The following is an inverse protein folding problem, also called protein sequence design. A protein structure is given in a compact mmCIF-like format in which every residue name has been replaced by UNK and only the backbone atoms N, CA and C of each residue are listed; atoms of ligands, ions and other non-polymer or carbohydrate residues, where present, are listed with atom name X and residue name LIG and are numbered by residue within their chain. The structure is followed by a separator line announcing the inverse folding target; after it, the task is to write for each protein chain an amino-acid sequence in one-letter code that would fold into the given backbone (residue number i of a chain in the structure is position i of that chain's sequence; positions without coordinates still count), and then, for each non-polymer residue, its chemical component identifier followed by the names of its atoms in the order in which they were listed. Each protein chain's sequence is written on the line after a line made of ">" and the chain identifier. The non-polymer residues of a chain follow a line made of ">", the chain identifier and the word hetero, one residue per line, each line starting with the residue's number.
data_IF_098780926738
#
_entry.id   IF_098780926738
#
_cell.length_a   1.000
_cell.length_b   1.000
_cell.length_c   1.000
_cell.angle_alpha   90.00
_cell.angle_beta   90.00
_cell.angle_gamma   90.00
#
_symmetry.space_group_name_H-M   'P 1'
#
loop_
_entity.id
_entity.type
_entity.pdbx_description
1 polymer ?
#
# COMPACT_ATOMS: atom_id res chain seq x y z
N UNK A 1 -23.80 -16.65 31.53
CA UNK A 1 -22.77 -15.88 30.99
C UNK A 1 -21.44 -17.37 30.46
N UNK A 2 -21.46 -17.59 29.41
CA UNK A 2 -20.19 -18.15 28.81
C UNK A 2 -19.34 -17.57 29.50
N UNK A 3 -18.28 -18.41 30.33
CA UNK A 3 -17.21 -18.59 30.43
C UNK A 3 -16.05 -18.94 29.66
N UNK A 4 -15.38 -17.86 29.03
CA UNK A 4 -15.13 -17.62 28.39
C UNK A 4 -13.28 -18.30 28.22
N UNK A 5 -13.29 -18.46 29.91
CA UNK A 5 -11.52 -19.48 30.11
C UNK A 5 -11.97 -20.76 30.10
N UNK A 6 -13.05 -20.88 30.61
CA UNK A 6 -13.38 -22.90 30.07
C UNK A 6 -13.79 -23.18 28.65
N UNK A 7 -14.24 -22.47 27.52
CA UNK A 7 -14.10 -22.40 26.58
C UNK A 7 -12.79 -22.79 25.52
N UNK A 8 -11.92 -21.67 26.36
CA UNK A 8 -10.40 -21.57 25.37
C UNK A 8 -9.53 -22.93 26.04
N UNK A 9 -9.65 -23.28 27.20
CA UNK A 9 -9.06 -24.71 27.74
C UNK A 9 -9.80 -25.76 27.10
N UNK A 10 -10.53 -25.53 26.27
CA UNK A 10 -11.25 -26.92 25.44
C UNK A 10 -10.44 -27.33 24.14
N UNK A 11 -9.66 -28.29 23.95
CA UNK A 11 -9.32 -28.89 22.92
C UNK A 11 -9.69 -28.83 21.99
N UNK A 12 -9.85 -28.88 20.79
CA UNK A 12 -10.13 -28.77 19.59
C UNK A 12 -12.00 -28.25 19.37
N UNK A 13 -12.18 -27.42 19.75
CA UNK A 13 -13.44 -26.75 19.84
C UNK A 13 -13.91 -25.66 19.08
N UNK A 14 -12.80 -25.28 18.64
CA UNK A 14 -12.72 -24.54 17.14
C UNK A 14 -13.46 -25.51 15.82
N UNK A 15 -13.30 -26.68 16.28
CA UNK A 15 -13.66 -27.34 14.95
C UNK A 15 -15.18 -27.68 14.79
N UNK A 16 -15.97 -26.96 15.80
CA UNK A 16 -17.51 -26.86 15.93
C UNK A 16 -17.72 -25.65 15.69
N UNK A 17 -17.39 -24.42 15.34
CA UNK A 17 -17.41 -23.10 15.08
C UNK A 17 -17.26 -22.77 13.47
N UNK A 18 -18.37 -22.39 12.46
CA UNK A 18 -17.82 -21.59 11.40
C UNK A 18 -16.52 -21.01 11.58
N UNK A 19 -15.83 -20.72 10.02
CA UNK A 19 -14.14 -20.50 9.81
C UNK A 19 -13.91 -19.19 10.61
N UNK A 20 -14.58 -17.98 10.83
CA UNK A 20 -14.42 -17.03 10.91
C UNK A 20 -14.69 -16.81 12.88
N UNK A 21 -15.95 -17.73 13.07
CA UNK A 21 -15.57 -17.55 14.55
C UNK A 21 -14.50 -18.78 14.98
N UNK A 22 -13.85 -19.72 14.95
CA UNK A 22 -13.08 -20.60 14.78
C UNK A 22 -11.62 -19.62 14.98
N UNK A 23 -11.72 -18.86 13.61
CA UNK A 23 -10.26 -18.00 14.01
C UNK A 23 -10.19 -16.91 14.88
N UNK A 24 -11.47 -16.36 15.13
CA UNK A 24 -11.41 -15.02 16.18
C UNK A 24 -11.09 -15.85 17.57
N UNK A 25 -11.93 -17.34 17.76
CA UNK A 25 -11.02 -18.07 19.13
C UNK A 25 -10.03 -18.68 19.50
N UNK A 26 -9.34 -18.91 18.26
CA UNK A 26 -7.88 -19.41 17.89
C UNK A 26 -7.04 -18.49 18.47
N UNK A 27 -7.29 -17.04 17.62
CA UNK A 27 -6.89 -15.56 18.10
C UNK A 27 -6.47 -15.49 19.23
N UNK A 28 -7.81 -15.53 20.31
CA UNK A 28 -7.90 -14.97 21.59
C UNK A 28 -7.23 -15.96 22.46
N UNK A 29 -7.10 -17.51 22.37
CA UNK A 29 -6.09 -18.07 22.71
C UNK A 29 -5.01 -17.89 22.99
N UNK A 30 -4.38 -17.47 21.88
CA UNK A 30 -3.26 -16.95 21.21
C UNK A 30 -2.70 -15.66 22.07
N UNK A 31 -3.80 -14.43 22.06
CA UNK A 31 -3.45 -13.28 22.76
C UNK A 31 -3.38 -13.58 24.23
N UNK A 32 -4.02 -15.27 25.14
CA UNK A 32 -4.08 -15.53 26.80
C UNK A 32 -3.23 -16.24 26.41
N UNK A 33 -2.42 -16.64 26.20
CA UNK A 33 -1.23 -17.55 26.05
C UNK A 33 0.05 -17.27 27.01
N UNK A 34 0.67 -16.97 28.10
CA UNK A 34 2.07 -17.23 28.44
C UNK A 34 2.37 -17.96 28.65
N UNK A 35 2.75 -19.52 27.76
CA UNK A 35 3.57 -20.00 27.39
C UNK A 35 3.82 -19.67 25.67
N UNK A 36 4.89 -19.75 25.37
CA UNK A 36 6.03 -19.57 23.76
C UNK A 36 5.81 -20.26 23.08
N UNK A 37 5.41 -21.79 23.24
CA UNK A 37 5.37 -23.10 22.45
C UNK A 37 3.97 -22.78 22.09
N UNK A 38 3.31 -22.81 23.04
CA UNK A 38 1.62 -22.89 22.94
C UNK A 38 1.52 -21.47 21.83
N UNK A 39 2.18 -20.34 22.25
CA UNK A 39 1.67 -19.37 21.56
C UNK A 39 2.20 -19.59 19.58
N UNK A 40 3.49 -20.71 19.46
CA UNK A 40 3.45 -20.74 18.48
C UNK A 40 2.70 -21.67 17.25
N UNK A 41 2.29 -22.85 18.22
CA UNK A 41 1.14 -24.20 17.99
C UNK A 41 -0.26 -23.61 17.36
N UNK A 42 -0.84 -22.42 18.11
CA UNK A 42 -1.78 -21.44 18.31
C UNK A 42 -1.45 -20.58 17.30
N UNK A 43 -0.19 -19.92 16.43
CA UNK A 43 0.03 -19.35 15.17
C UNK A 43 -0.28 -20.16 13.87
N UNK A 44 0.53 -21.61 14.01
CA UNK A 44 0.20 -22.37 13.13
C UNK A 44 -1.21 -22.58 12.86
N UNK A 45 -1.96 -23.09 13.67
CA UNK A 45 -2.99 -23.48 13.70
C UNK A 45 -4.01 -22.02 12.82
N UNK A 46 -3.61 -21.24 13.06
CA UNK A 46 -4.57 -19.95 13.10
C UNK A 46 -3.97 -19.73 11.20
N UNK A 47 -2.21 -20.19 10.73
CA UNK A 47 -2.60 -20.33 9.58
C UNK A 47 -2.88 -21.14 8.24
N UNK A 48 -3.29 -22.61 9.14
CA UNK A 48 -4.15 -23.97 8.08
C UNK A 48 -5.68 -23.28 8.41
N UNK A 49 -5.69 -22.64 9.35
CA UNK A 49 -7.26 -22.06 9.33
C UNK A 49 -7.84 -20.95 8.21
N UNK A 50 -6.88 -20.17 7.87
CA UNK A 50 -6.47 -18.86 6.92
C UNK A 50 -6.28 -19.31 5.42
N UNK A 51 -5.49 -20.88 5.73
CA UNK A 51 -5.16 -20.96 4.10
C UNK A 51 -6.31 -22.29 3.77
N UNK A 52 -6.87 -23.03 4.71
CA UNK A 52 -7.85 -23.68 4.22
C UNK A 52 -9.28 -22.75 3.54
N UNK A 53 -9.86 -21.22 4.45
CA UNK A 53 -10.52 -20.72 3.59
C UNK A 53 -9.87 -19.60 2.21
N UNK A 54 -9.03 -20.18 1.89
CA UNK A 54 -8.02 -19.23 0.66
C UNK A 54 -7.32 -17.67 1.26
N UNK A 55 -7.60 -17.40 2.54
CA UNK A 55 -6.82 -16.18 2.86
C UNK A 55 -5.59 -16.08 3.37
N UNK A 56 -4.65 -16.72 2.74
CA UNK A 56 -3.00 -17.40 3.25
C UNK A 56 -2.18 -15.90 2.84
N UNK A 57 -2.52 -15.07 2.03
CA UNK A 57 -1.91 -13.89 1.94
C UNK A 57 -2.24 -12.83 2.79
N UNK A 58 -3.12 -13.01 3.21
CA UNK A 58 -3.16 -11.66 4.47
C UNK A 58 -3.13 -11.84 5.35
N UNK A 59 -2.74 -13.44 5.87
CA UNK A 59 -2.48 -13.89 7.21
C UNK A 59 -0.60 -14.15 6.99
N UNK A 60 -0.16 -13.97 6.36
CA UNK A 60 1.55 -14.54 5.98
C UNK A 60 2.34 -13.13 6.96
N UNK A 61 2.06 -11.95 6.27
CA UNK A 61 2.96 -10.67 7.13
C UNK A 61 2.70 -10.34 8.68
N UNK A 62 0.79 -11.18 9.29
CA UNK A 62 0.71 -10.95 10.37
C UNK A 62 1.49 -11.94 11.14
N UNK A 63 1.72 -13.06 10.67
CA UNK A 63 2.36 -14.48 11.43
C UNK A 63 3.72 -14.46 11.41
N UNK A 64 4.56 -13.64 9.76
CA UNK A 64 5.55 -13.08 10.39
C UNK A 64 6.38 -12.24 11.22
N UNK A 65 5.44 -11.36 11.36
CA UNK A 65 5.56 -10.47 12.42
C UNK A 65 5.56 -11.20 13.97
N UNK A 66 4.67 -11.96 14.20
CA UNK A 66 3.91 -11.67 15.77
C UNK A 66 5.51 -13.56 15.82
N UNK A 67 5.54 -14.28 14.87
CA UNK A 67 6.76 -14.65 15.17
C UNK A 67 8.13 -14.66 15.36
N UNK A 68 8.41 -13.14 15.37
CA UNK A 68 9.79 -11.97 15.63
C UNK A 68 9.27 -11.74 17.37
N UNK A 69 8.05 -12.02 17.41
CA UNK A 69 7.65 -11.56 19.01
C UNK A 69 8.29 -12.72 19.96
N UNK A 70 8.16 -14.30 19.04
CA UNK A 70 8.50 -15.53 20.56
C UNK A 70 9.77 -15.08 20.70
N UNK A 71 10.11 -15.61 22.26
CA UNK A 71 11.30 -16.15 22.85
C UNK A 71 11.90 -17.26 22.22
N UNK A 72 12.89 -17.51 21.31
CA UNK A 72 13.59 -18.40 20.72
C UNK A 72 14.04 -19.35 21.79
N UNK A 73 14.50 -18.98 22.94
CA UNK A 73 14.98 -19.23 24.41
C UNK A 73 14.50 -20.39 25.09
N UNK A 74 12.88 -20.09 24.88
CA UNK A 74 11.36 -20.45 25.42
C UNK A 74 10.80 -21.94 25.00
N UNK A 75 11.40 -22.46 23.59
CA UNK A 75 10.77 -22.92 22.70
C UNK A 75 11.62 -24.30 22.43
N UNK A 76 11.17 -25.24 22.02
CA UNK A 76 12.06 -26.38 21.22
C UNK A 76 12.98 -26.03 20.27
N UNK A 77 13.91 -26.97 19.83
CA UNK A 77 14.99 -26.75 18.59
C UNK A 77 14.04 -26.52 17.08
N UNK A 78 13.46 -27.78 17.59
CA UNK A 78 12.57 -28.17 16.46
C UNK A 78 11.69 -27.02 15.92
N UNK A 79 11.10 -26.14 16.02
CA UNK A 79 10.35 -25.06 16.31
C UNK A 79 11.01 -24.05 15.83
N UNK A 80 12.06 -23.70 15.87
CA UNK A 80 12.85 -22.33 15.64
C UNK A 80 13.32 -22.89 13.90
N UNK A 81 13.55 -23.84 13.14
CA UNK A 81 13.58 -24.25 12.32
C UNK A 81 12.33 -23.75 11.72
N UNK A 82 11.26 -23.95 12.26
CA UNK A 82 9.85 -23.42 11.38
C UNK A 82 9.42 -21.95 11.35
N UNK A 83 9.80 -21.54 12.59
CA UNK A 83 10.13 -20.03 12.79
C UNK A 83 10.64 -19.28 11.82
N UNK A 84 11.78 -19.69 11.48
CA UNK A 84 12.73 -18.84 10.54
C UNK A 84 12.41 -19.05 8.99
N UNK A 85 11.80 -20.57 8.74
CA UNK A 85 11.04 -20.47 7.29
C UNK A 85 9.76 -19.63 6.79
N UNK A 86 9.38 -19.04 8.31
CA UNK A 86 7.67 -18.56 8.17
C UNK A 86 8.08 -16.51 8.57
N UNK A 87 9.07 -16.70 9.11
CA UNK A 87 9.68 -15.35 9.42
C UNK A 87 10.05 -14.40 7.91
N UNK A 88 9.23 -13.35 6.98
CA UNK A 88 9.60 -12.84 6.40
C UNK A 88 10.50 -11.45 6.74
N UNK A 89 11.81 -12.45 6.37
CA UNK A 89 12.72 -11.34 6.96
C UNK A 89 12.54 -10.44 5.18
N UNK A 90 11.90 -9.10 5.88
CA UNK A 90 12.03 -8.04 5.17
C UNK A 90 13.69 -7.90 4.81
N UNK A 91 14.37 -8.44 3.55
CA UNK A 91 15.61 -8.15 2.85
C UNK A 91 14.76 -6.59 3.14
N UNK A 92 16.11 -6.25 4.11
CA UNK A 92 15.50 -4.62 3.16
C UNK A 92 16.15 -4.16 1.91
N UNK A 93 14.78 -3.97 1.44
CA UNK A 93 14.55 -3.82 0.29
C UNK A 93 16.06 -3.21 -0.51
N UNK A 94 17.18 -3.33 -0.73
CA UNK A 94 18.45 -2.57 -1.20
C UNK A 94 16.97 -1.35 -2.10
N UNK A 95 16.85 -0.96 -1.76
CA UNK A 95 16.33 0.49 -2.46
C UNK A 95 17.80 0.68 -3.30
N UNK A 96 17.70 -0.03 -4.51
CA UNK A 96 18.63 0.39 -5.91
C UNK A 96 18.30 1.60 -5.96
N UNK A 97 19.33 2.28 -6.51
CA UNK A 97 19.36 3.67 -6.26
C UNK A 97 18.41 4.18 -7.30
N UNK A 98 17.23 4.72 -7.05
CA UNK A 98 16.46 5.08 -7.95
C UNK A 98 16.57 6.02 -9.18
N UNK A 99 16.83 4.82 -10.17
CA UNK A 99 17.19 5.58 -11.77
C UNK A 99 15.94 6.35 -12.32
N UNK A 100 16.27 7.77 -12.33
CA UNK A 100 15.34 8.95 -13.07
C UNK A 100 15.25 8.84 -14.36
N UNK A 101 14.91 8.36 -15.66
CA UNK A 101 14.69 8.68 -16.91
C UNK A 101 13.71 9.65 -16.98
N UNK A 102 14.66 10.87 -17.40
CA UNK A 102 13.78 12.50 -17.94
C UNK A 102 13.20 12.06 -19.13
N UNK A 103 13.03 10.97 -19.89
CA UNK A 103 12.56 10.92 -20.85
C UNK A 103 11.24 10.23 -20.70
N UNK A 104 10.35 9.97 -20.10
CA UNK A 104 9.69 9.61 -18.93
C UNK A 104 9.32 10.58 -18.05
N UNK A 105 8.03 11.15 -18.16
CA UNK A 105 8.08 12.18 -16.74
C UNK A 105 7.13 11.73 -15.87
N UNK A 106 6.91 10.67 -15.11
CA UNK A 106 6.34 10.09 -14.11
C UNK A 106 7.73 9.47 -13.64
N UNK A 107 8.98 9.06 -14.48
CA UNK A 107 9.85 8.58 -13.68
C UNK A 107 11.44 9.78 -14.07
N UNK A 108 10.88 10.70 -13.81
CA UNK A 108 11.83 11.71 -13.96
C UNK A 108 12.05 12.13 -12.76
N UNK A 109 13.45 12.71 -12.40
CA UNK A 109 13.87 13.58 -11.41
C UNK A 109 12.75 14.37 -10.48
N UNK A 110 11.58 15.22 -10.96
CA UNK A 110 10.40 15.72 -10.75
C UNK A 110 9.98 14.93 -9.36
N UNK A 111 10.08 13.45 -9.17
CA UNK A 111 9.65 12.62 -7.96
C UNK A 111 10.47 12.96 -6.81
N UNK A 112 11.68 13.65 -6.85
CA UNK A 112 12.28 14.54 -5.64
C UNK A 112 11.61 15.68 -5.29
N UNK A 113 10.93 16.60 -6.37
CA UNK A 113 10.18 17.08 -5.32
C UNK A 113 9.07 16.78 -4.35
N UNK A 114 8.44 15.76 -4.77
CA UNK A 114 7.05 14.79 -4.07
C UNK A 114 7.95 14.34 -2.43
N UNK A 115 8.93 14.16 -2.81
CA UNK A 115 10.11 13.60 -1.69
C UNK A 115 10.78 14.57 -0.80
N UNK A 116 10.56 16.01 -1.09
CA UNK A 116 11.03 17.10 -0.65
C UNK A 116 12.31 17.13 -0.90
N UNK A 117 13.02 16.62 -2.03
CA UNK A 117 14.63 16.72 -1.57
C UNK A 117 14.74 18.33 -2.22
N UNK A 118 13.98 18.44 -3.00
CA UNK A 118 14.38 19.76 -3.86
C UNK A 118 13.22 20.84 -4.17
N UNK A 119 13.27 22.00 -3.99
CA UNK A 119 12.12 23.61 -3.69
C UNK A 119 11.35 23.24 -5.07
N UNK A 120 10.69 24.05 -5.14
CA UNK A 120 9.46 24.18 -6.28
C UNK A 120 9.67 25.33 -7.44
N UNK A 121 10.90 26.09 -7.00
CA UNK A 121 11.47 26.92 -8.05
C UNK A 121 12.69 25.68 -9.04
N UNK A 122 13.26 25.04 -8.60
CA UNK A 122 14.05 24.03 -8.90
C UNK A 122 13.45 22.98 -10.03
N UNK A 123 12.35 22.15 -9.22
CA UNK A 123 11.54 21.49 -9.92
C UNK A 123 10.97 22.20 -10.92
N UNK A 124 10.00 23.28 -11.04
CA UNK A 124 9.62 23.84 -11.67
C UNK A 124 10.69 24.17 -13.17
N UNK A 125 12.00 24.49 -12.97
CA UNK A 125 12.65 24.48 -14.05
C UNK A 125 13.00 23.26 -14.80
N UNK A 126 13.61 22.28 -13.59
CA UNK A 126 13.20 20.64 -14.44
C UNK A 126 11.97 20.05 -15.05
N UNK A 127 10.76 20.35 -14.57
CA UNK A 127 9.93 20.23 -15.41
C UNK A 127 9.86 20.90 -16.83
N UNK A 128 9.71 21.77 -16.91
CA UNK A 128 9.56 22.56 -18.04
C UNK A 128 11.08 21.76 -19.15
N UNK A 129 11.91 21.43 -18.48
CA UNK A 129 13.15 20.86 -19.61
C UNK A 129 13.10 19.50 -19.67
N UNK A 130 12.20 18.83 -18.37
CA UNK A 130 11.83 17.46 -19.31
C UNK A 130 10.81 17.54 -20.00
N UNK A 131 9.42 18.26 -20.18
CA UNK A 131 8.43 18.87 -20.73
C UNK A 131 9.24 19.05 -22.41
N UNK A 132 9.78 19.85 -22.13
CA UNK A 132 10.34 20.21 -24.03
C UNK A 132 11.07 18.63 -24.57
N UNK A 133 11.80 18.07 -23.90
CA UNK A 133 12.24 16.67 -23.92
C UNK A 133 11.30 15.61 -24.84
N UNK A 134 10.42 15.53 -23.79
CA UNK A 134 8.83 14.68 -24.15
C UNK A 134 8.11 14.97 -25.25
N UNK A 135 8.19 16.18 -25.67
CA UNK A 135 7.40 17.41 -26.41
C UNK A 135 7.99 16.68 -27.58
N UNK A 136 9.86 16.72 -28.15
CA UNK A 136 10.20 16.34 -28.88
C UNK A 136 10.08 14.78 -29.66
N UNK A 137 9.64 13.79 -28.90
CA UNK A 137 9.28 13.25 -29.03
C UNK A 137 8.15 12.50 -29.58
N UNK A 138 7.65 12.47 -30.93
CA UNK A 138 6.46 12.38 -31.27
C UNK A 138 5.90 11.03 -30.73
N UNK A 139 6.59 9.96 -30.62
CA UNK A 139 6.18 8.05 -30.17
C UNK A 139 5.88 8.38 -28.36
N UNK A 140 6.06 9.81 -27.36
CA UNK A 140 6.16 9.57 -26.66
C UNK A 140 4.10 9.48 -26.08
N UNK A 141 4.07 8.54 -25.40
CA UNK A 141 2.53 8.46 -25.04
C UNK A 141 2.14 8.42 -23.51
N UNK A 142 1.33 9.79 -23.18
CA UNK A 142 1.11 10.55 -22.37
C UNK A 142 0.51 9.36 -21.36
N UNK A 143 0.79 9.02 -20.43
CA UNK A 143 0.14 8.13 -19.72
C UNK A 143 -1.04 8.49 -18.52
N UNK A 144 -1.90 7.37 -17.86
CA UNK A 144 -2.20 8.04 -16.80
C UNK A 144 -1.46 8.70 -15.42
N UNK A 145 -0.59 7.23 -15.80
CA UNK A 145 0.66 7.92 -14.40
C UNK A 145 1.34 9.38 -14.60
N UNK A 146 1.72 9.71 -15.91
CA UNK A 146 1.81 10.77 -16.50
C UNK A 146 0.78 12.08 -15.89
N UNK A 147 -0.49 11.93 -16.15
CA UNK A 147 -1.58 12.58 -15.93
C UNK A 147 -1.83 13.13 -14.04
N UNK A 148 -1.13 11.80 -13.15
CA UNK A 148 -1.29 11.97 -11.89
C UNK A 148 -0.20 12.76 -11.48
N UNK A 149 0.73 12.38 -12.16
CA UNK A 149 2.22 13.58 -11.98
C UNK A 149 1.68 15.13 -11.77
N UNK A 150 1.52 15.68 -13.77
CA UNK A 150 1.34 16.60 -13.58
C UNK A 150 -0.28 17.27 -13.04
N UNK A 151 -0.95 16.66 -12.98
CA UNK A 151 -2.34 17.33 -12.32
C UNK A 151 -1.83 17.73 -10.51
N UNK A 152 -1.30 16.46 -10.10
CA UNK A 152 -0.59 16.83 -8.50
C UNK A 152 0.34 17.88 -8.73
N UNK A 153 1.66 18.30 -9.40
CA UNK A 153 2.34 19.33 -9.52
C UNK A 153 1.46 20.78 -10.06
N UNK A 154 0.07 20.85 -10.93
CA UNK A 154 -0.66 21.89 -11.07
C UNK A 154 -1.27 21.53 -9.82
N UNK A 155 -1.27 21.31 -9.29
CA UNK A 155 -2.44 21.43 -7.38
C UNK A 155 -1.44 22.27 -6.80
N UNK A 156 0.20 21.53 -6.73
CA UNK A 156 0.93 22.10 -5.75
C UNK A 156 1.61 23.70 -6.38
N UNK A 157 0.58 24.21 -7.45
CA UNK A 157 1.03 25.68 -8.47
C UNK A 157 1.89 25.74 -9.14
N UNK A 158 2.66 24.77 -9.63
CA UNK A 158 3.63 24.29 -10.99
C UNK A 158 3.06 25.17 -12.22
N UNK A 159 3.56 25.73 -13.16
CA UNK A 159 3.13 26.44 -14.22
C UNK A 159 3.44 25.42 -15.07
N UNK A 160 2.34 24.85 -15.38
CA UNK A 160 1.87 23.63 -16.61
C UNK A 160 1.59 24.41 -18.03
N UNK A 161 2.52 24.44 -19.44
CA UNK A 161 2.25 24.75 -20.82
C UNK A 161 1.27 24.42 -20.93
N UNK A 162 0.65 25.30 -21.37
CA UNK A 162 -0.40 25.89 -22.23
C UNK A 162 -0.63 24.18 -23.61
N UNK A 163 0.41 24.08 -23.96
CA UNK A 163 0.31 22.91 -25.13
C UNK A 163 -0.18 21.29 -24.32
N UNK A 164 -0.03 21.52 -23.15
CA UNK A 164 -0.23 20.53 -22.57
C UNK A 164 -1.24 20.71 -21.31
N UNK A 165 -2.55 20.09 -22.61
CA UNK A 165 -4.10 20.23 -21.77
C UNK A 165 -4.51 19.01 -20.89
N UNK A 166 -4.03 19.34 -19.60
CA UNK A 166 -4.23 17.91 -18.93
C UNK A 166 -5.21 17.48 -18.43
N UNK A 167 -6.41 18.87 -18.65
CA UNK A 167 -7.75 18.40 -18.06
C UNK A 167 -8.53 17.98 -19.19
N UNK A 168 -8.33 18.34 -20.57
CA UNK A 168 -8.68 17.57 -21.71
C UNK A 168 -8.47 16.21 -21.52
N UNK A 169 -7.17 15.39 -21.52
CA UNK A 169 -6.85 14.45 -20.92
C UNK A 169 -7.37 13.70 -20.22
N UNK A 170 -7.34 14.20 -18.74
CA UNK A 170 -8.45 13.96 -17.42
C UNK A 170 -9.57 13.33 -17.97
N UNK A 171 -10.39 14.10 -19.11
CA UNK A 171 -11.76 13.82 -19.03
C UNK A 171 -12.11 12.29 -19.58
N UNK A 172 -10.73 11.42 -20.22
CA UNK A 172 -10.79 10.22 -20.60
C UNK A 172 -10.94 9.31 -19.78
N UNK A 173 -10.58 9.30 -18.68
CA UNK A 173 -10.66 8.53 -17.41
C UNK A 173 -11.91 8.93 -16.46
N UNK A 174 -12.61 7.97 -16.20
CA UNK A 174 -13.76 8.24 -15.28
C UNK A 174 -13.12 8.24 -13.71
N UNK A 175 -13.48 8.84 -12.37
CA UNK A 175 -13.71 8.64 -11.18
C UNK A 175 -15.16 8.58 -10.95
N UNK A 176 -15.37 7.45 -9.77
CA UNK A 176 -16.37 7.68 -9.72
C UNK A 176 -16.70 8.33 -8.55
N UNK A 177 -18.22 8.80 -8.74
CA UNK A 177 -19.37 10.05 -8.69
C UNK A 177 -19.10 10.13 -7.43
N UNK A 178 -19.40 9.13 -6.33
CA UNK A 178 -19.55 8.96 -5.19
C UNK A 178 -18.44 9.05 -4.14
N UNK A 179 -17.31 8.83 -4.80
CA UNK A 179 -16.35 9.02 -4.39
C UNK A 179 -15.51 10.47 -4.50
N UNK A 180 -15.78 11.10 -5.57
CA UNK A 180 -15.77 12.66 -5.95
C UNK A 180 -16.41 13.20 -4.87
N UNK A 181 -17.73 12.78 -4.46
CA UNK A 181 -18.62 13.64 -4.12
C UNK A 181 -18.05 13.40 -2.38
N UNK A 182 -17.52 12.57 -1.99
CA UNK A 182 -16.91 12.64 -0.84
C UNK A 182 -15.62 13.37 -0.66
N UNK A 183 -14.76 13.51 -1.65
CA UNK A 183 -13.56 14.40 -1.71
C UNK A 183 -13.76 15.68 -1.83
N UNK A 184 -14.91 16.43 -2.68
CA UNK A 184 -15.39 17.78 -2.30
C UNK A 184 -16.02 18.22 -1.36
N UNK A 185 -17.11 17.11 -0.77
CA UNK A 185 -17.18 17.74 0.38
C UNK A 185 -16.42 17.62 1.85
N UNK A 186 -14.80 17.33 1.75
CA UNK A 186 -13.97 17.10 2.62
C UNK A 186 -13.83 15.89 3.29
N UNK A 187 -14.98 15.16 2.96
CA UNK A 187 -14.85 13.98 4.23
C UNK A 187 -13.89 12.93 3.87
N UNK A 188 -12.63 13.63 4.55
CA UNK A 188 -11.28 13.12 4.84
C UNK A 188 -11.03 11.60 5.21
N UNK A 189 -11.57 11.36 6.32
CA UNK A 189 -11.49 10.01 6.86
C UNK A 189 -12.77 9.27 6.44
N UNK A 190 -13.88 9.23 5.97
CA UNK A 190 -14.23 8.44 4.81
C UNK A 190 -13.69 8.70 3.69
N UNK A 191 -13.11 9.01 3.04
CA UNK A 191 -12.84 9.44 1.31
C UNK A 191 -11.15 7.95 2.33
N UNK A 192 -10.53 8.12 2.85
CA UNK A 192 -9.48 7.78 3.25
C UNK A 192 -10.00 6.31 3.71
N UNK A 193 -10.81 5.54 3.89
CA UNK A 193 -11.32 4.03 4.59
C UNK A 193 -11.71 3.69 3.04
N UNK A 194 -12.47 4.39 2.44
CA UNK A 194 -12.81 3.71 1.11
C UNK A 194 -11.40 3.84 -0.04
N UNK A 195 -10.24 4.66 0.07
CA UNK A 195 -9.47 4.21 -0.70
C UNK A 195 -8.89 3.07 0.05
N UNK A 196 -8.68 3.06 1.17
CA UNK A 196 -7.68 1.94 1.59
C UNK A 196 -8.87 0.22 1.22
N UNK A 197 -9.91 0.32 1.38
CA UNK A 197 -10.60 -0.62 1.35
C UNK A 197 -10.73 -0.82 -0.94
N UNK A 198 -10.27 -0.04 -1.25
CA UNK A 198 -10.23 -0.13 -2.95
C UNK A 198 -8.88 -0.82 -3.17
N UNK A 199 -7.65 -0.02 -2.73
CA UNK A 199 -6.16 -0.55 -2.85
C UNK A 199 -6.07 -2.02 -2.01
N UNK A 200 -6.63 -2.46 -0.75
CA UNK A 200 -6.69 -3.10 -0.71
C UNK A 200 -5.49 -4.01 0.08
N UNK A 201 -4.92 -5.14 -0.01
CA UNK A 201 -3.39 -5.23 -0.04
C UNK A 201 -2.39 -5.33 -0.85
N UNK A 202 -2.23 -4.72 -1.95
CA UNK A 202 -1.81 -4.22 -3.37
C UNK A 202 -0.85 -2.96 -2.46
N UNK A 203 0.83 -3.19 -3.12
CA UNK A 203 1.88 -1.98 -2.90
C UNK A 203 1.46 -1.14 -3.74
N UNK A 204 1.24 0.27 -3.90
CA UNK A 204 1.32 1.69 -4.67
C UNK A 204 1.99 1.18 -6.08
N UNK A 205 2.72 -0.01 -6.17
CA UNK A 205 3.94 0.44 -7.46
C UNK A 205 3.09 -0.50 -8.61
N UNK A 206 1.99 -2.00 -7.69
CA UNK A 206 1.44 -2.92 -8.29
C UNK A 206 0.00 -2.46 -9.00
N UNK A 207 -0.49 -0.97 -8.45
CA UNK A 207 -1.88 -0.31 -8.80
C UNK A 207 -1.60 -0.52 -10.59
N UNK A 208 -2.68 -0.05 -10.79
CA UNK A 208 -3.36 0.21 -12.54
C UNK A 208 -2.74 1.27 -12.70
N UNK A 209 -2.59 2.04 -13.52
CA UNK A 209 -1.87 3.77 -14.16
C UNK A 209 -3.15 4.47 -13.88
N UNK A 210 -4.80 3.39 -14.26
CA UNK A 210 -5.95 4.53 -13.94
C UNK A 210 -5.82 4.45 -12.62
N UNK A 211 -6.25 3.44 -11.75
CA UNK A 211 -6.08 3.43 -10.50
C UNK A 211 -5.70 4.92 -9.51
N UNK A 212 -4.11 4.48 -10.33
CA UNK A 212 -3.11 5.64 -9.21
C UNK A 212 -3.55 7.06 -9.80
N UNK A 213 -3.99 7.25 -11.33
CA UNK A 213 -4.90 8.56 -11.39
C UNK A 213 -5.97 8.68 -10.78
N UNK A 214 -6.63 8.31 -10.88
CA UNK A 214 -8.18 8.50 -9.88
C UNK A 214 -8.08 8.71 -8.08
N UNK A 215 -7.04 7.52 -7.60
CA UNK A 215 -6.53 8.04 -6.19
C UNK A 215 -6.38 9.24 -6.09
N UNK A 216 -5.00 9.63 -6.69
CA UNK A 216 -4.31 11.10 -6.31
C UNK A 216 -5.39 12.31 -7.12
N UNK A 217 -6.07 11.93 -7.93
CA UNK A 217 -7.00 12.99 -8.27
C UNK A 217 -8.21 13.54 -7.14
N UNK A 218 -8.26 12.43 -6.56
CA UNK A 218 -9.51 12.55 -5.34
C UNK A 218 -8.60 13.01 -4.02
N UNK A 219 -7.34 12.73 -4.08
CA UNK A 219 -6.66 13.48 -2.82
C UNK A 219 -6.38 14.46 -2.99
N UNK A 220 -6.34 15.40 -4.51
CA UNK A 220 -5.74 16.49 -4.80
C UNK A 220 -7.36 17.31 -4.54
N UNK A 221 -8.49 16.60 -4.64
CA UNK A 221 -9.61 17.09 -4.70
C UNK A 221 -10.17 17.80 -2.68
N UNK A 222 -9.56 16.92 -2.08
CA UNK A 222 -9.06 16.67 -0.71
C UNK A 222 -8.08 17.22 0.05
N UNK A 223 -7.59 17.89 -0.75
CA UNK A 223 -6.15 18.72 -0.28
C UNK A 223 -5.29 17.42 0.32
N UNK A 224 -5.36 16.33 0.29
CA UNK A 224 -4.48 15.43 1.37
C UNK A 224 -2.92 15.71 0.42
N UNK A 225 -2.25 16.13 -0.01
CA UNK A 225 -0.79 16.65 -0.25
C UNK A 225 -0.37 15.20 0.02
N UNK A 226 0.23 14.82 1.42
CA UNK A 226 0.79 14.33 2.19
C UNK A 226 0.44 12.80 1.52
N UNK A 227 -0.22 12.43 1.71
CA UNK A 227 -0.99 10.71 1.38
C UNK A 227 -1.17 11.08 -0.58
N UNK A 228 -1.15 11.98 -1.18
CA UNK A 228 -0.74 11.84 -2.64
C UNK A 228 0.62 11.65 -3.05
N UNK A 229 1.33 12.48 -1.98
CA UNK A 229 2.92 12.51 -2.85
C UNK A 229 3.79 10.92 -1.87
N UNK A 230 3.41 10.65 -0.91
CA UNK A 230 3.49 9.26 -0.46
C UNK A 230 3.28 7.78 -1.64
N UNK A 231 1.94 8.15 -2.25
CA UNK A 231 1.41 7.18 -3.21
C UNK A 231 1.96 7.64 -4.62
N UNK A 232 2.14 8.74 -4.57
CA UNK A 232 3.24 8.63 -6.17
C UNK A 232 4.23 8.71 -6.00
N UNK A 233 5.34 8.80 -5.08
CA UNK A 233 6.41 8.45 -4.67
C UNK A 233 6.59 6.94 -4.89
N UNK A 234 5.32 5.88 -4.46
CA UNK A 234 5.53 4.47 -4.30
C UNK A 234 5.65 4.08 -5.72
N UNK A 235 4.51 4.62 -6.54
CA UNK A 235 3.51 4.15 -7.65
C UNK A 235 4.70 4.71 -8.91
N UNK A 236 4.97 5.72 -9.06
CA UNK A 236 6.25 6.07 -10.52
C UNK A 236 6.97 5.51 -10.66
N UNK A 237 8.21 5.32 -9.89
CA UNK A 237 9.08 5.31 -10.17
C UNK A 237 9.43 3.58 -10.52
N UNK A 238 10.00 3.65 -11.62
CA UNK A 238 10.61 1.96 -11.85
C UNK A 238 11.51 1.82 -10.59
N UNK A 239 11.71 0.43 -10.07
CA UNK A 239 13.08 0.25 -8.92
C UNK A 239 13.37 -0.66 -9.58
N UNK A 240 15.01 -0.41 -10.02
CA UNK A 240 15.68 -1.36 -10.65
C UNK A 240 16.31 -2.41 -9.34
#
# INVERSE_FOLDING_TARGET
>A
SFDLKSLLNAEDIYQSFDSIDARALIYQKFLLSDNEENKVKLLFLLKDLFQKDELSNIFTEFLSEKLKDIDQDEIPKSYVEVIEKNIITKEKQKIGKIKFDDKVLHQSRLLKYLNQDIDKKKAQKDFLKIYKKIKKNRKYFFSAKDLALVESLAQDGFQIPKELDYKEIAKKYNVPSNLLQLAKNKESAFLILKLVEIIGEDEAHNLDPETIYFITHLLNQNDLKKIRNEILISALPQRS
#
